data_IF_342638411045
#
_entry.id   IF_342638411045
#
_cell.length_a   1.000
_cell.length_b   1.000
_cell.length_c   1.000
_cell.angle_alpha   90.00
_cell.angle_beta   90.00
_cell.angle_gamma   90.00
#
_symmetry.space_group_name_H-M   'P 1'
#
loop_
_entity.id
_entity.type
_entity.pdbx_description
1 polymer ?
#
# COMPACT_ATOMS: atom_id res chain seq x y z
N UNK A 1 26.93 15.94 21.90
CA UNK A 1 26.42 14.67 21.61
C UNK A 1 24.92 14.54 21.12
N UNK A 2 24.09 15.29 21.20
CA UNK A 2 23.02 15.09 21.45
C UNK A 2 22.58 15.15 19.87
N UNK A 3 23.17 15.85 18.93
CA UNK A 3 22.87 15.82 17.77
C UNK A 3 23.45 14.51 16.95
N UNK A 4 24.03 13.63 17.39
CA UNK A 4 24.52 11.96 16.63
C UNK A 4 23.33 11.30 16.81
N UNK A 5 23.19 11.16 18.19
CA UNK A 5 22.26 10.02 19.34
C UNK A 5 20.53 10.13 18.16
N UNK A 6 20.18 11.67 17.64
CA UNK A 6 19.07 12.06 16.93
C UNK A 6 19.17 11.79 15.71
N UNK A 7 20.61 11.65 15.08
CA UNK A 7 20.39 11.23 13.72
C UNK A 7 20.46 9.88 13.44
N UNK A 8 21.19 8.98 14.53
CA UNK A 8 20.83 7.56 14.41
C UNK A 8 19.56 6.77 14.58
N UNK A 9 18.69 7.63 15.81
CA UNK A 9 17.08 7.21 15.98
C UNK A 9 16.03 7.62 14.91
N UNK A 10 16.54 8.82 13.90
CA UNK A 10 15.97 9.09 12.46
C UNK A 10 16.10 7.73 11.09
N UNK A 11 17.44 7.52 11.23
CA UNK A 11 17.80 6.39 10.34
C UNK A 11 17.32 5.25 10.97
N UNK A 12 16.85 4.83 12.13
CA UNK A 12 16.19 3.25 12.78
C UNK A 12 14.78 3.28 12.51
N UNK A 13 14.27 4.92 12.83
CA UNK A 13 12.93 4.96 12.96
C UNK A 13 12.27 4.59 11.08
N UNK A 14 13.39 5.44 10.28
CA UNK A 14 13.15 4.95 8.55
C UNK A 14 13.19 4.17 8.41
N UNK A 15 14.03 3.32 9.18
CA UNK A 15 14.41 1.80 8.10
C UNK A 15 12.99 0.89 8.81
N UNK A 16 12.82 1.05 9.92
CA UNK A 16 11.78 0.39 10.34
C UNK A 16 10.21 0.89 9.35
N UNK A 17 10.41 2.07 9.08
CA UNK A 17 8.94 2.16 8.48
C UNK A 17 9.02 1.45 7.27
N UNK A 18 9.78 1.75 6.38
CA UNK A 18 10.57 0.80 4.92
C UNK A 18 10.90 -0.45 5.48
N UNK A 19 10.73 -1.13 6.44
CA UNK A 19 10.64 -2.74 6.23
C UNK A 19 9.18 -2.88 6.62
N UNK A 20 8.31 -2.53 7.02
CA UNK A 20 7.09 -2.84 7.04
C UNK A 20 6.36 -2.38 6.39
N UNK A 21 6.83 -1.09 5.34
CA UNK A 21 5.98 -0.74 4.33
C UNK A 21 6.62 -1.14 2.81
N UNK A 22 7.06 -2.86 3.28
CA UNK A 22 7.79 -3.29 2.15
C UNK A 22 7.01 -3.68 0.72
N UNK A 23 5.62 -2.11 0.02
CA UNK A 23 4.89 -2.52 -0.45
C UNK A 23 5.02 -3.78 -2.01
N UNK A 24 6.19 -3.75 -2.46
CA UNK A 24 6.59 -4.47 -3.73
C UNK A 24 6.59 -5.52 -3.90
N UNK A 25 6.61 -6.53 -2.83
CA UNK A 25 6.67 -7.72 -2.82
C UNK A 25 4.83 -8.14 -2.19
N UNK A 26 3.71 -7.17 -2.06
CA UNK A 26 2.75 -7.70 -1.54
C UNK A 26 2.33 -8.27 -2.42
N UNK A 27 1.61 -8.10 -3.82
CA UNK A 27 1.03 -7.86 -4.98
C UNK A 27 1.21 -9.32 -5.00
N UNK A 28 2.61 -9.89 -5.36
CA UNK A 28 3.17 -10.84 -5.66
C UNK A 28 2.70 -11.97 -4.69
N UNK A 29 2.67 -11.47 -3.56
CA UNK A 29 2.47 -12.39 -2.08
C UNK A 29 0.59 -13.18 -2.08
N UNK A 30 -0.11 -12.16 -2.14
CA UNK A 30 -1.67 -12.74 -2.17
C UNK A 30 -2.08 -12.50 -3.65
N UNK A 31 -1.69 -12.35 -4.58
CA UNK A 31 -1.95 -11.68 -5.90
C UNK A 31 -2.80 -13.83 -6.65
N UNK A 32 -2.14 -14.99 -6.23
CA UNK A 32 -2.38 -16.14 -6.25
C UNK A 32 -4.18 -16.37 -5.48
N UNK A 33 -4.39 -16.12 -4.15
CA UNK A 33 -5.18 -16.06 -3.58
C UNK A 33 -6.43 -15.38 -4.17
N UNK A 34 -6.07 -13.82 -4.64
CA UNK A 34 -7.11 -12.47 -4.30
C UNK A 34 -7.72 -13.11 -6.18
N UNK A 35 -7.31 -13.91 -6.80
CA UNK A 35 -7.46 -14.06 -8.24
C UNK A 35 -8.46 -15.11 -7.63
N UNK A 36 -8.04 -16.18 -7.05
CA UNK A 36 -9.24 -17.25 -6.60
C UNK A 36 -10.62 -16.77 -5.82
N UNK A 37 -9.98 -15.79 -5.26
CA UNK A 37 -11.69 -15.11 -4.60
C UNK A 37 -12.50 -14.48 -5.47
N UNK A 38 -11.76 -13.48 -5.77
CA UNK A 38 -12.75 -12.48 -7.19
C UNK A 38 -13.01 -13.93 -8.17
N UNK A 39 -12.41 -14.76 -8.47
CA UNK A 39 -12.57 -15.71 -9.62
C UNK A 39 -12.35 -15.05 -11.15
N UNK A 40 -11.54 -14.42 -10.99
CA UNK A 40 -10.92 -13.40 -12.17
C UNK A 40 -9.92 -14.11 -13.42
N UNK A 41 -9.77 -13.38 -14.39
CA UNK A 41 -8.50 -14.29 -15.64
C UNK A 41 -7.35 -13.60 -15.09
N UNK A 42 -6.41 -14.21 -15.44
CA UNK A 42 -4.94 -13.81 -15.16
C UNK A 42 -4.29 -12.34 -16.08
N UNK A 43 -5.77 -11.52 -16.79
CA UNK A 43 -5.74 -10.50 -17.40
C UNK A 43 -6.19 -9.59 -16.60
N UNK A 44 -7.55 -9.86 -16.39
CA UNK A 44 -8.01 -8.82 -15.13
C UNK A 44 -6.87 -8.71 -13.93
N UNK A 45 -6.46 -9.61 -13.27
CA UNK A 45 -5.76 -9.69 -12.19
C UNK A 45 -3.82 -9.13 -12.54
N UNK A 46 -3.68 -9.09 -13.43
CA UNK A 46 -2.37 -8.06 -14.34
C UNK A 46 -3.26 -6.54 -14.29
N UNK A 47 -4.63 -6.31 -14.49
CA UNK A 47 -4.83 -4.96 -14.64
C UNK A 47 -4.58 -4.06 -13.17
N UNK A 48 -5.31 -5.20 -12.35
CA UNK A 48 -5.15 -5.15 -10.88
C UNK A 48 -3.78 -4.99 -10.45
N UNK A 49 -2.74 -5.55 -10.87
CA UNK A 49 -1.28 -5.29 -10.48
C UNK A 49 -0.68 -3.81 -11.76
N UNK A 50 -0.75 -3.23 -12.61
CA UNK A 50 -0.95 -2.53 -12.75
C UNK A 50 -1.89 -1.35 -12.02
N UNK A 51 -2.81 -1.64 -11.68
CA UNK A 51 -3.43 -0.37 -10.62
C UNK A 51 -2.02 -0.52 -9.58
N UNK A 52 -2.20 -1.63 -8.97
CA UNK A 52 -1.61 -1.37 -7.50
C UNK A 52 -0.31 -0.89 -8.18
N UNK A 53 0.46 -1.33 -9.32
CA UNK A 53 1.89 0.03 -9.29
C UNK A 53 1.90 1.32 -9.42
N UNK A 54 1.01 1.51 -10.69
CA UNK A 54 0.13 3.10 -10.59
C UNK A 54 0.35 3.58 -9.16
N UNK A 55 -0.73 3.17 -8.02
CA UNK A 55 -1.01 3.65 -7.02
C UNK A 55 0.48 4.00 -6.49
N UNK A 56 1.85 3.13 -6.06
CA UNK A 56 2.98 3.10 -5.74
C UNK A 56 3.46 5.02 -6.07
N UNK A 57 3.48 4.94 -8.01
CA UNK A 57 3.77 6.22 -8.11
C UNK A 57 3.70 7.13 -7.80
N UNK A 58 1.88 7.27 -7.55
CA UNK A 58 0.80 8.34 -7.13
C UNK A 58 1.63 8.68 -5.39
N UNK A 59 2.59 8.03 -4.84
CA UNK A 59 3.07 8.55 -3.60
C UNK A 59 4.03 9.71 -3.65
N UNK A 60 4.21 10.64 -5.04
CA UNK A 60 5.27 11.52 -4.90
C UNK A 60 4.20 12.53 -4.40
N UNK A 61 2.76 12.41 -4.42
CA UNK A 61 1.98 13.03 -3.78
C UNK A 61 2.59 13.47 -2.38
N UNK A 62 2.83 13.03 -1.85
CA UNK A 62 3.36 12.47 0.19
C UNK A 62 4.28 14.05 0.02
N UNK A 63 5.45 13.92 -1.34
CA UNK A 63 6.44 15.22 -1.06
C UNK A 63 5.12 16.87 -1.11
N UNK A 64 4.69 16.61 -2.15
CA UNK A 64 3.52 17.61 -2.10
C UNK A 64 3.04 18.09 -0.92
N UNK A 65 2.21 16.99 -0.41
CA UNK A 65 1.59 17.56 1.19
C UNK A 65 2.55 17.94 1.98
N UNK A 66 3.93 17.58 2.41
CA UNK A 66 4.86 18.01 3.02
C UNK A 66 5.58 19.52 2.76
N UNK A 67 4.78 20.16 1.44
CA UNK A 67 5.02 21.52 1.47
C UNK A 67 4.09 22.26 2.06
N UNK A 68 2.91 21.56 2.37
CA UNK A 68 1.99 22.44 2.95
C UNK A 68 1.52 22.21 4.61
N UNK A 69 1.87 20.59 5.06
CA UNK A 69 1.45 20.08 6.15
C UNK A 69 2.71 19.85 6.68
N UNK A 70 2.52 19.80 8.35
CA UNK A 70 3.79 18.91 9.18
C UNK A 70 4.17 17.87 8.72
N UNK A 71 5.04 17.16 8.95
CA UNK A 71 5.75 15.78 8.88
C UNK A 71 4.71 14.94 9.42
N UNK A 72 4.24 14.62 10.60
CA UNK A 72 3.77 14.09 11.54
C UNK A 72 1.99 13.62 11.19
N UNK A 73 1.58 14.84 10.38
CA UNK A 73 0.42 14.82 10.33
C UNK A 73 0.21 14.39 8.55
N UNK A 74 1.34 14.43 7.88
CA UNK A 74 1.52 13.42 6.36
C UNK A 74 1.67 11.74 6.46
N UNK A 75 2.35 11.64 7.88
CA UNK A 75 2.42 9.81 8.23
C UNK A 75 1.48 9.79 9.00
N UNK A 76 0.55 10.39 9.74
CA UNK A 76 -1.07 9.72 10.12
C UNK A 76 -1.93 9.09 8.63
N UNK A 77 -1.91 10.58 8.27
CA UNK A 77 -2.77 10.32 6.88
C UNK A 77 -2.14 9.02 6.53
N UNK A 78 -0.90 8.72 6.04
CA UNK A 78 -0.25 7.69 5.05
C UNK A 78 -0.65 6.49 5.85
N UNK A 79 -0.36 6.40 7.39
CA UNK A 79 -0.51 5.06 7.50
C UNK A 79 -2.15 5.04 7.81
N UNK A 80 -3.01 6.15 7.97
CA UNK A 80 -4.26 5.89 8.31
C UNK A 80 -4.77 5.42 6.53
N UNK A 81 -4.63 5.78 5.52
CA UNK A 81 -4.79 5.14 4.08
C UNK A 81 -4.34 3.61 3.94
N UNK A 82 -2.68 3.62 4.16
CA UNK A 82 -2.59 1.83 4.30
C UNK A 82 -3.56 1.32 4.75
N UNK A 83 -3.38 1.47 6.51
CA UNK A 83 -4.67 0.54 7.25
C UNK A 83 -5.91 0.49 6.65
N UNK A 84 -6.52 1.39 5.80
CA UNK A 84 -7.69 1.28 5.12
C UNK A 84 -7.81 0.68 3.77
N UNK A 85 -6.73 0.86 2.92
CA UNK A 85 -6.44 -0.04 1.65
C UNK A 85 -6.08 -1.32 1.88
N UNK A 86 -5.37 -1.80 3.29
CA UNK A 86 -4.70 -3.09 3.09
C UNK A 86 -5.80 -3.88 3.63
N UNK A 87 -6.82 -3.67 5.12
CA UNK A 87 -7.91 -3.57 5.46
C UNK A 87 -8.62 -4.57 4.82
N UNK A 88 -9.26 -3.39 3.91
CA UNK A 88 -10.36 -3.70 2.70
C UNK A 88 -9.62 -4.91 2.16
N UNK A 89 -8.32 -4.74 1.67
CA UNK A 89 -7.75 -6.27 0.53
C UNK A 89 -7.83 -7.33 1.99
N UNK A 90 -7.28 -7.30 2.53
CA UNK A 90 -7.74 -8.57 3.64
C UNK A 90 -9.01 -9.06 3.82
N UNK A 91 -10.13 -8.35 4.15
CA UNK A 91 -11.38 -8.49 4.36
C UNK A 91 -11.56 -9.33 3.17
N UNK A 92 -11.11 -8.76 2.01
CA UNK A 92 -11.71 -9.49 0.65
C UNK A 92 -10.95 -10.88 0.69
N UNK A 93 -10.22 -10.68 0.59
CA UNK A 93 -9.17 -12.41 0.71
C UNK A 93 -9.30 -13.06 1.81
N UNK A 94 -10.34 -12.95 2.91
CA UNK A 94 -10.48 -13.57 3.41
C UNK A 94 -12.25 -13.82 3.76
N UNK A 95 -12.91 -13.19 2.56
CA UNK A 95 -14.03 -13.66 2.16
C UNK A 95 -15.41 -13.24 2.88
N UNK A 96 -14.89 -12.46 4.11
CA UNK A 96 -15.78 -11.78 4.78
C UNK A 96 -16.54 -10.50 3.72
N UNK A 97 -15.68 -10.03 2.76
CA UNK A 97 -16.52 -9.30 1.67
C UNK A 97 -16.27 -9.51 0.03
N UNK A 98 -17.31 -9.99 -0.66
CA UNK A 98 -17.25 -9.92 -1.89
C UNK A 98 -17.78 -8.91 -2.56
N UNK A 99 -16.90 -8.26 -3.80
CA UNK A 99 -16.70 -7.50 -4.60
C UNK A 99 -17.31 -8.17 -6.14
N UNK A 100 -18.08 -7.53 -6.48
CA UNK A 100 -18.41 -7.50 -7.75
C UNK A 100 -17.07 -7.35 -8.98
N UNK A 101 -16.33 -7.87 -9.68
CA UNK A 101 -15.11 -7.19 -10.51
C UNK A 101 -15.96 -6.82 -11.65
N UNK A 102 -15.94 -5.60 -12.03
CA UNK A 102 -17.10 -5.35 -12.76
C UNK A 102 -16.68 -4.88 -14.06
N UNK A 103 -15.35 -5.46 -14.47
CA UNK A 103 -14.35 -5.64 -15.97
C UNK A 103 -15.04 -6.98 -16.59
N UNK A 104 -16.23 -6.98 -16.90
CA UNK A 104 -16.79 -7.97 -17.89
C UNK A 104 -15.60 -8.47 -19.19
N UNK A 105 -15.38 -9.38 -19.20
CA UNK A 105 -14.44 -10.09 -20.56
C UNK A 105 -15.07 -9.08 -21.83
N UNK A 106 -14.87 -8.29 -22.60
CA UNK A 106 -15.21 -7.99 -23.70
C UNK A 106 -13.60 -8.55 -24.29
#
# INVERSE_FOLDING_TARGET
MVGQSRKWLVLVATIWIQAFTGTNFDFSAYSSKLKLVLGISQVQLNYLATASDLGKVFGWSSGLALLHLPLPVVMFIAAFLGFIGYGFQWLLIADFISLPYFLNDA
#
